data_IF_971859276570
#
_entry.id   IF_971859276570
#
_cell.length_a   1.000
_cell.length_b   1.000
_cell.length_c   1.000
_cell.angle_alpha   90.00
_cell.angle_beta   90.00
_cell.angle_gamma   90.00
#
_symmetry.space_group_name_H-M   'P 1'
#
loop_
_entity.id
_entity.type
_entity.pdbx_description
1 polymer ?
#
# COMPACT_ATOMS: atom_id res chain seq x y z
N UNK A 1 -1.44 20.79 -4.72
CA UNK A 1 -2.28 19.93 -5.49
C UNK A 1 -2.67 19.52 -7.13
N UNK A 2 -1.48 20.22 -8.03
CA UNK A 2 -0.75 19.45 -9.28
C UNK A 2 -0.25 17.81 -9.18
N UNK A 3 0.39 18.18 -8.20
CA UNK A 3 1.50 17.13 -8.06
C UNK A 3 0.85 16.00 -7.41
N UNK A 4 -0.57 16.41 -6.36
CA UNK A 4 -1.42 15.23 -6.14
C UNK A 4 -2.19 14.55 -7.27
N UNK A 5 -2.36 15.62 -8.22
CA UNK A 5 -3.37 14.81 -9.38
C UNK A 5 -2.47 14.42 -10.23
N UNK A 6 -1.17 14.56 -10.15
CA UNK A 6 -0.30 13.71 -11.29
C UNK A 6 0.21 12.34 -10.57
N UNK A 7 0.32 12.24 -9.07
CA UNK A 7 0.88 11.18 -8.38
C UNK A 7 -0.51 10.17 -8.77
N UNK A 8 -1.91 10.51 -8.67
CA UNK A 8 -3.45 9.76 -8.73
C UNK A 8 -3.27 9.37 -10.41
N UNK A 9 -3.00 10.24 -11.39
CA UNK A 9 -3.04 9.55 -12.70
C UNK A 9 -1.80 8.38 -12.74
N UNK A 10 -0.46 8.62 -12.14
CA UNK A 10 0.17 7.24 -12.10
C UNK A 10 -0.14 5.90 -11.23
N UNK A 11 -0.85 6.40 -9.97
CA UNK A 11 -1.36 5.73 -9.11
C UNK A 11 -2.71 4.40 -10.14
N UNK A 12 -3.33 5.25 -10.84
CA UNK A 12 -4.37 4.67 -11.59
C UNK A 12 -3.75 3.74 -12.79
N UNK A 13 -2.48 4.21 -13.74
CA UNK A 13 -2.27 3.64 -14.51
C UNK A 13 -1.29 2.00 -13.64
N UNK A 14 -0.95 2.08 -12.54
CA UNK A 14 -0.67 1.39 -11.79
C UNK A 14 -1.53 0.27 -11.42
N UNK A 15 -2.61 0.58 -11.35
CA UNK A 15 -3.71 -0.68 -10.77
C UNK A 15 -4.94 -0.76 -11.89
N UNK A 16 -4.23 -0.65 -13.38
CA UNK A 16 -4.69 -0.87 -14.13
C UNK A 16 -4.06 -1.99 -14.74
N UNK A 17 -3.23 -2.17 -13.98
CA UNK A 17 -2.48 -3.79 -14.02
C UNK A 17 -2.71 -4.82 -13.56
N UNK A 18 -2.56 -6.06 -13.56
CA UNK A 18 -2.60 -7.06 -13.09
C UNK A 18 -1.89 -7.23 -11.96
N UNK A 19 -2.73 -6.97 -10.29
CA UNK A 19 -1.23 -6.97 -9.43
C UNK A 19 -1.42 -9.03 -8.74
N UNK A 20 -0.17 -9.32 -8.19
CA UNK A 20 0.04 -10.84 -7.97
C UNK A 20 0.39 -11.10 -6.91
N UNK A 21 0.44 -11.68 -5.85
CA UNK A 21 1.23 -11.89 -4.61
C UNK A 21 1.88 -13.23 -5.05
N UNK A 22 3.06 -13.42 -4.94
CA UNK A 22 3.97 -14.26 -4.22
C UNK A 22 4.37 -15.04 -2.98
N UNK A 23 3.16 -15.27 -2.08
CA UNK A 23 3.48 -15.96 -0.91
C UNK A 23 3.83 -16.83 -0.45
N UNK A 24 4.47 -17.20 0.96
CA UNK A 24 5.28 -18.07 0.98
C UNK A 24 5.89 -18.44 2.60
N UNK A 25 5.82 -19.12 3.10
CA UNK A 25 7.22 -19.50 3.86
C UNK A 25 8.73 -19.14 3.11
N UNK A 26 9.90 -19.12 4.33
CA UNK A 26 10.93 -18.88 4.18
C UNK A 26 11.70 -19.95 3.43
N UNK A 27 12.63 -19.71 2.58
CA UNK A 27 12.71 -21.09 1.79
C UNK A 27 12.36 -21.98 0.87
N UNK A 28 11.04 -22.08 0.88
CA UNK A 28 9.94 -22.72 0.00
C UNK A 28 10.15 -22.81 -1.22
N UNK A 29 11.59 -21.81 -1.64
CA UNK A 29 11.31 -21.32 -3.44
C UNK A 29 10.86 -20.40 -4.29
N UNK A 30 10.10 -19.65 -3.50
CA UNK A 30 9.82 -18.05 -3.49
C UNK A 30 10.44 -17.60 -4.23
N UNK A 31 11.80 -16.95 -4.14
CA UNK A 31 12.38 -15.97 -4.36
C UNK A 31 13.01 -16.98 -5.87
N UNK A 32 12.33 -18.57 -6.33
CA UNK A 32 12.16 -18.89 -7.45
C UNK A 32 11.25 -19.01 -8.63
N UNK A 33 10.22 -18.45 -8.36
CA UNK A 33 9.49 -18.50 -8.28
C UNK A 33 9.08 -16.55 -9.31
N UNK A 34 9.84 -16.47 -8.13
CA UNK A 34 9.40 -14.68 -8.59
C UNK A 34 10.56 -14.27 -9.90
N UNK A 35 12.15 -14.78 -9.75
CA UNK A 35 12.76 -15.04 -11.27
C UNK A 35 12.33 -15.55 -12.02
N UNK A 36 11.18 -16.63 -12.05
CA UNK A 36 10.60 -17.50 -13.11
C UNK A 36 9.59 -16.52 -14.07
N UNK A 37 9.00 -15.63 -12.81
CA UNK A 37 8.04 -14.62 -13.07
C UNK A 37 8.71 -13.23 -13.73
N UNK A 38 9.37 -12.80 -13.49
CA UNK A 38 10.09 -11.60 -13.22
C UNK A 38 10.94 -11.64 -14.90
N UNK A 39 11.33 -12.94 -15.72
CA UNK A 39 11.58 -13.11 -17.11
C UNK A 39 10.72 -13.53 -18.02
N UNK A 40 9.52 -13.19 -17.66
CA UNK A 40 8.38 -12.91 -18.62
C UNK A 40 7.85 -11.29 -19.26
N UNK A 41 8.15 -11.37 -20.54
CA UNK A 41 8.63 -9.87 -20.92
C UNK A 41 7.40 -8.87 -20.74
N UNK A 42 6.08 -9.63 -19.77
CA UNK A 42 4.77 -8.44 -19.66
C UNK A 42 4.69 -8.54 -18.39
N UNK A 43 5.05 -9.53 -17.15
CA UNK A 43 5.49 -9.49 -16.13
C UNK A 43 6.95 -8.88 -15.23
N UNK A 44 6.16 -8.14 -14.47
CA UNK A 44 7.26 -7.35 -13.68
C UNK A 44 7.49 -7.89 -11.61
N UNK A 45 8.58 -8.51 -11.27
CA UNK A 45 8.40 -9.07 -10.33
C UNK A 45 9.68 -9.27 -9.57
N UNK A 46 9.96 -7.70 -9.49
CA UNK A 46 11.74 -7.52 -8.73
C UNK A 46 11.56 -7.27 -7.48
N UNK A 47 10.13 -6.73 -6.48
CA UNK A 47 10.19 -6.64 -5.36
C UNK A 47 10.21 -7.51 -4.14
N UNK A 48 10.64 -7.38 -3.20
CA UNK A 48 10.03 -8.18 -1.67
C UNK A 48 10.26 -7.31 -0.81
N UNK A 49 8.67 -6.94 -0.53
CA UNK A 49 8.45 -5.68 -0.03
C UNK A 49 8.02 -5.71 2.10
N UNK A 50 7.95 -6.77 2.28
CA UNK A 50 7.41 -7.33 3.73
C UNK A 50 5.75 -6.30 3.70
N UNK A 51 5.39 -6.89 3.32
CA UNK A 51 3.44 -5.64 3.34
C UNK A 51 3.42 -6.36 4.99
N UNK A 52 3.01 -7.76 4.84
CA UNK A 52 2.48 -8.41 5.35
C UNK A 52 2.75 -7.86 6.61
N UNK A 53 3.92 -8.54 6.89
CA UNK A 53 4.95 -8.32 8.23
C UNK A 53 5.75 -8.02 8.57
N UNK A 54 5.76 -6.63 7.85
CA UNK A 54 6.04 -5.10 8.09
C UNK A 54 5.38 -3.54 8.34
N UNK A 55 5.06 -3.63 7.25
CA UNK A 55 4.60 -2.57 6.35
C UNK A 55 3.41 -2.23 7.29
N UNK A 56 2.29 -3.70 6.85
CA UNK A 56 0.92 -3.25 7.33
C UNK A 56 0.78 -3.22 8.93
N UNK A 57 1.55 -3.80 9.26
CA UNK A 57 1.26 -3.62 10.86
C UNK A 57 1.80 -2.52 11.79
N UNK A 58 2.77 -1.83 11.20
CA UNK A 58 3.35 -0.37 11.02
C UNK A 58 2.61 0.43 11.25
N UNK A 59 1.60 0.51 9.38
CA UNK A 59 0.84 1.55 9.56
C UNK A 59 -0.53 1.56 10.38
N UNK A 60 -0.90 -0.39 10.96
CA UNK A 60 -2.25 -0.69 11.05
C UNK A 60 -2.00 0.16 12.82
N UNK A 61 -0.78 0.08 13.49
CA UNK A 61 -0.48 0.59 14.66
C UNK A 61 -0.55 2.04 14.78
N UNK A 62 0.06 2.82 13.62
CA UNK A 62 -0.06 4.22 14.02
C UNK A 62 -1.26 4.44 13.66
N UNK A 63 -2.50 3.94 12.74
CA UNK A 63 -3.55 4.77 12.76
C UNK A 63 -4.24 4.21 13.90
N UNK A 64 -4.19 3.35 14.77
CA UNK A 64 -4.93 2.91 16.14
C UNK A 64 -4.19 4.18 16.91
N UNK A 65 -3.29 4.74 16.81
CA UNK A 65 -1.96 5.47 18.05
C UNK A 65 -2.73 6.84 17.92
N UNK A 66 -2.75 7.09 16.49
CA UNK A 66 -3.80 8.21 15.93
C UNK A 66 -4.77 8.52 16.64
N UNK A 67 -6.56 7.36 16.33
CA UNK A 67 -7.66 7.45 16.34
C UNK A 67 -7.41 7.24 18.27
N UNK A 68 -6.65 6.74 18.70
CA UNK A 68 -6.75 6.80 20.37
C UNK A 68 -6.69 8.46 20.82
N UNK A 69 -5.67 8.81 20.33
CA UNK A 69 -5.50 10.48 20.35
C UNK A 69 -6.73 11.10 20.06
N UNK A 70 -7.06 11.01 19.13
CA UNK A 70 -7.99 11.74 18.21
C UNK A 70 -9.36 11.47 19.02
N UNK A 71 -9.62 10.03 19.85
CA UNK A 71 -10.96 10.18 20.46
C UNK A 71 -10.51 10.84 21.91
N UNK A 72 -9.23 10.65 22.50
CA UNK A 72 -9.15 11.77 23.72
C UNK A 72 -9.11 13.35 23.41
N UNK A 73 -8.54 13.80 22.31
CA UNK A 73 -9.43 15.14 21.86
C UNK A 73 -10.78 15.48 21.88
N UNK A 74 -11.75 14.65 20.84
CA UNK A 74 -13.10 14.58 21.06
C UNK A 74 -13.92 14.20 22.16
N UNK A 75 -13.14 13.64 23.11
CA UNK A 75 -13.66 13.46 24.91
C UNK A 75 -13.73 14.94 25.54
N UNK A 76 -12.42 15.32 25.18
CA UNK A 76 -12.22 16.76 26.03
C UNK A 76 -13.24 18.33 25.38
N UNK A 77 -13.23 18.24 24.05
CA UNK A 77 -14.33 19.14 23.32
C UNK A 77 -16.05 18.67 23.72
N UNK A 78 -16.05 17.20 24.04
CA UNK A 78 -17.84 16.74 24.49
C UNK A 78 -17.25 17.13 26.36
N UNK A 79 -16.63 16.92 26.78
CA UNK A 79 -16.28 17.86 28.27
C UNK A 79 -16.50 18.91 28.43
N UNK A 80 -16.21 20.07 27.40
CA UNK A 80 -15.96 21.42 27.49
C UNK A 80 -17.34 22.30 26.90
N UNK A 81 -18.32 20.94 26.81
CA UNK A 81 -19.80 21.78 26.17
C UNK A 81 -19.57 22.01 24.63
N UNK A 82 -18.54 21.71 23.93
CA UNK A 82 -18.62 22.41 22.09
C UNK A 82 -18.67 20.77 21.78
N UNK A 83 -19.56 21.78 20.16
CA UNK A 83 -19.59 20.88 19.32
C UNK A 83 -18.81 19.86 19.10
N UNK A 84 -18.55 19.05 18.61
CA UNK A 84 -17.63 18.12 17.93
C UNK A 84 -16.88 16.80 18.35
N UNK A 85 -16.88 16.16 17.70
CA UNK A 85 -15.96 15.07 17.43
C UNK A 85 -14.42 14.67 16.67
N UNK A 86 -13.38 14.75 17.14
CA UNK A 86 -12.05 14.49 16.07
C UNK A 86 -12.40 13.46 15.40
N UNK A 87 -12.68 13.57 13.78
CA UNK A 87 -13.07 12.85 13.08
C UNK A 87 -11.51 12.25 12.45
N UNK A 88 -11.06 10.95 13.27
CA UNK A 88 -10.34 10.33 12.99
C UNK A 88 -9.71 9.11 11.88
N UNK A 89 -9.23 8.34 11.30
CA UNK A 89 -8.87 7.67 10.24
C UNK A 89 -9.76 6.32 10.10
N UNK A 90 -10.95 6.26 9.36
CA UNK A 90 -11.92 5.01 8.78
C UNK A 90 -11.20 3.96 8.28
N UNK A 91 -11.38 2.73 8.30
CA UNK A 91 -11.54 1.42 8.19
C UNK A 91 -10.54 1.86 6.17
N UNK A 92 -11.77 2.72 5.59
CA UNK A 92 -11.53 2.43 4.38
C UNK A 92 -10.73 3.83 3.90
N UNK A 93 -10.37 4.55 4.91
CA UNK A 93 -9.28 5.51 4.40
C UNK A 93 -7.77 5.12 4.82
N UNK A 94 -8.07 3.99 5.61
CA UNK A 94 -7.03 2.47 6.24
C UNK A 94 -6.49 2.30 4.86
N UNK A 95 -7.26 1.42 4.26
CA UNK A 95 -7.58 0.77 3.32
C UNK A 95 -7.11 1.66 1.96
N UNK A 96 -7.54 2.92 1.41
CA UNK A 96 -7.19 3.62 0.25
C UNK A 96 -5.25 4.25 0.96
N UNK A 97 -5.21 4.50 2.32
CA UNK A 97 -3.75 4.79 2.46
C UNK A 97 -2.84 3.77 1.88
N UNK A 98 -3.08 2.41 2.32
CA UNK A 98 -2.38 1.29 2.61
C UNK A 98 -2.52 0.87 1.08
N UNK A 99 -3.26 0.77 0.26
CA UNK A 99 -2.94 0.49 -1.46
C UNK A 99 -2.34 1.96 -1.85
N UNK A 100 -2.29 2.69 -1.76
CA UNK A 100 -1.90 4.26 -2.16
C UNK A 100 -0.45 3.95 -2.17
N UNK A 101 0.49 3.46 -0.62
CA UNK A 101 1.59 3.42 -0.14
C UNK A 101 1.84 2.31 -1.04
N UNK A 102 1.49 0.80 -1.48
CA UNK A 102 1.50 0.08 -2.28
C UNK A 102 2.24 0.42 -3.95
N UNK A 103 0.57 0.85 -4.27
CA UNK A 103 0.61 1.44 -5.71
C UNK A 103 1.69 2.67 -5.84
N UNK A 104 1.90 3.31 -4.93
CA UNK A 104 3.22 4.13 -5.48
C UNK A 104 4.70 3.59 -5.49
N UNK A 105 4.78 2.73 -4.49
CA UNK A 105 5.80 1.52 -4.75
C UNK A 105 6.04 0.81 -5.78
N UNK A 106 4.82 0.13 -6.33
CA UNK A 106 4.72 -0.43 -7.57
C UNK A 106 4.82 0.25 -8.64
N UNK A 107 4.58 2.11 -8.74
CA UNK A 107 5.15 2.94 -10.06
C UNK A 107 6.59 2.71 -10.12
N UNK A 108 7.76 2.48 -9.19
CA UNK A 108 8.76 2.31 -9.76
C UNK A 108 9.40 1.37 -10.19
N UNK A 109 8.78 -0.06 -10.20
CA UNK A 109 8.57 -0.93 -11.71
C UNK A 109 8.72 -0.48 -12.72
N UNK A 110 7.34 0.35 -13.02
CA UNK A 110 6.73 0.66 -14.00
C UNK A 110 7.41 1.51 -15.00
N UNK A 111 8.42 2.75 -14.09
CA UNK A 111 9.43 3.49 -14.73
C UNK A 111 10.02 2.83 -15.66
N UNK A 112 11.02 1.74 -14.90
CA UNK A 112 12.42 0.92 -15.89
C UNK A 112 11.49 -0.32 -17.45
N UNK A 113 10.14 -0.51 -17.25
CA UNK A 113 9.85 -1.84 -17.45
C UNK A 113 9.06 -1.87 -19.22
N UNK A 114 9.19 -0.62 -19.25
CA UNK A 114 8.19 -0.39 -20.99
C UNK A 114 6.82 -0.50 -20.36
N UNK A 115 5.96 -0.05 -21.54
CA UNK A 115 4.53 -0.28 -21.80
C UNK A 115 3.93 -1.55 -21.66
N UNK A 116 4.99 -2.48 -22.08
CA UNK A 116 4.28 -3.49 -22.52
C UNK A 116 4.35 -4.44 -21.37
N UNK A 117 4.56 -3.73 -20.08
CA UNK A 117 4.18 -4.56 -18.68
C UNK A 117 2.74 -4.46 -18.46
N UNK A 118 1.76 -5.95 -18.32
CA UNK A 118 0.60 -6.41 -17.81
C UNK A 118 0.79 -6.67 -16.24
N UNK A 119 1.68 -7.46 -15.99
CA UNK A 119 1.21 -7.88 -14.44
C UNK A 119 2.31 -7.53 -13.81
N UNK A 120 1.79 -6.79 -12.42
CA UNK A 120 2.63 -6.52 -11.31
C UNK A 120 2.86 -7.74 -10.61
N UNK A 121 4.06 -8.76 -9.96
CA UNK A 121 4.17 -9.64 -9.27
C UNK A 121 5.09 -8.87 -7.91
N UNK A 122 4.20 -9.32 -6.70
CA UNK A 122 5.45 -8.68 -5.47
C UNK A 122 5.64 -9.96 -4.84
N UNK A 123 7.01 -10.40 -4.68
CA UNK A 123 6.90 -11.24 -3.18
C UNK A 123 6.90 -10.51 -1.85
N UNK A 124 6.10 -11.50 -1.29
CA UNK A 124 5.59 -10.65 0.75
C UNK A 124 5.48 -11.94 0.95
N UNK A 125 6.17 -11.95 1.92
CA UNK A 125 6.03 -12.93 2.74
C UNK A 125 4.30 -13.30 3.85
#
# INVERSE_FOLDING_TARGET
>A
MEEYRATHGRLARVFERQIVFVVGATRWGTAWVQQCLDAHPEICCKGEAHFTDSLFPLLAKAFDDYNAGAESVGNRLVKSGLPGNAAGIMVEDADYLMASAVGVMFNRWLKGSGDGVKVIAEKTP
#
